data_IF_571200788955
#
_entry.id   IF_571200788955
#
_cell.length_a   1.000
_cell.length_b   1.000
_cell.length_c   1.000
_cell.angle_alpha   90.00
_cell.angle_beta   90.00
_cell.angle_gamma   90.00
#
_symmetry.space_group_name_H-M   'P 1'
#
loop_
_entity.id
_entity.type
_entity.pdbx_description
1 polymer ?
#
# COMPACT_ATOMS: atom_id res chain seq x y z
N UNK A 1 19.30 -20.06 23.52
CA UNK A 1 18.53 -19.03 23.26
C UNK A 1 18.40 -18.85 21.65
N UNK A 2 16.91 -19.20 21.42
CA UNK A 2 16.92 -19.13 19.52
C UNK A 2 16.59 -17.48 18.99
N UNK A 3 17.80 -16.78 19.53
CA UNK A 3 17.54 -15.55 19.61
C UNK A 3 18.48 -15.21 17.67
N UNK A 4 17.95 -14.46 17.21
CA UNK A 4 18.70 -13.44 15.79
C UNK A 4 19.59 -12.62 16.32
N UNK A 5 19.26 -11.99 17.63
CA UNK A 5 20.38 -10.89 18.36
C UNK A 5 21.70 -11.41 18.59
N UNK A 6 22.76 -11.06 18.29
CA UNK A 6 24.13 -11.29 18.96
C UNK A 6 23.79 -11.01 21.02
N UNK A 7 24.72 -12.01 21.63
CA UNK A 7 24.71 -11.77 22.93
C UNK A 7 25.14 -10.89 23.60
N UNK A 8 25.41 -9.62 23.16
CA UNK A 8 25.57 -8.24 23.55
C UNK A 8 24.16 -7.42 23.24
N UNK A 9 23.65 -7.60 22.90
CA UNK A 9 21.86 -6.84 22.47
C UNK A 9 20.57 -7.44 22.64
N UNK A 10 19.58 -7.03 23.17
CA UNK A 10 18.10 -7.55 23.22
C UNK A 10 17.70 -8.19 22.24
N UNK A 11 16.53 -8.54 21.75
CA UNK A 11 15.68 -9.32 20.78
C UNK A 11 15.22 -7.80 20.45
N UNK A 12 14.73 -6.89 21.18
CA UNK A 12 14.23 -5.84 20.68
C UNK A 12 15.23 -4.71 20.15
N UNK A 13 16.29 -4.40 20.65
CA UNK A 13 17.16 -3.43 19.88
C UNK A 13 17.38 -4.30 18.60
N UNK A 14 17.93 -5.53 18.49
CA UNK A 14 18.17 -5.57 17.82
C UNK A 14 17.33 -5.57 16.48
N UNK A 15 15.41 -5.77 16.61
CA UNK A 15 14.61 -5.64 15.60
C UNK A 15 14.63 -4.23 15.23
N UNK A 16 14.51 -3.47 16.40
CA UNK A 16 14.85 -1.78 15.75
C UNK A 16 15.86 -1.39 14.84
N UNK A 17 17.35 -1.73 15.35
CA UNK A 17 18.20 -2.16 14.43
C UNK A 17 18.24 -1.87 13.04
N UNK A 18 17.50 -3.36 12.72
CA UNK A 18 17.07 -3.88 11.86
C UNK A 18 15.94 -3.42 10.89
N UNK A 19 15.18 -3.04 11.61
CA UNK A 19 13.75 -2.06 10.88
C UNK A 19 14.50 -0.93 10.76
N UNK A 20 15.84 -0.10 10.96
CA UNK A 20 15.85 1.42 10.36
C UNK A 20 16.90 0.95 9.52
N UNK A 21 17.27 -0.28 9.62
CA UNK A 21 18.53 -0.40 8.17
C UNK A 21 17.63 -0.45 7.13
N UNK A 22 16.28 -1.42 7.12
CA UNK A 22 15.45 -1.45 6.05
C UNK A 22 14.69 -0.35 5.66
N UNK A 23 14.41 0.38 6.53
CA UNK A 23 13.85 1.60 6.52
C UNK A 23 14.38 2.70 5.53
N UNK A 24 15.80 2.67 5.44
CA UNK A 24 17.26 3.66 4.81
C UNK A 24 16.54 2.61 3.27
N UNK A 25 16.63 1.46 3.20
CA UNK A 25 16.74 0.78 1.76
C UNK A 25 15.32 1.53 1.07
N UNK A 26 14.10 1.54 1.68
CA UNK A 26 12.73 2.01 1.57
C UNK A 26 12.78 3.23 0.99
N UNK A 27 13.62 4.30 2.06
CA UNK A 27 13.19 5.89 1.63
C UNK A 27 13.48 6.16 0.12
N UNK A 28 14.13 5.75 -0.67
CA UNK A 28 14.37 6.13 -1.86
C UNK A 28 12.95 5.98 -2.71
N UNK A 29 12.01 5.25 -2.47
CA UNK A 29 11.08 4.47 -3.37
C UNK A 29 9.77 5.55 -3.11
N UNK A 30 9.95 6.10 -1.85
CA UNK A 30 8.73 6.52 -1.18
C UNK A 30 8.14 7.86 -2.13
N UNK A 31 9.00 8.45 -2.88
CA UNK A 31 8.77 9.69 -3.29
C UNK A 31 7.91 9.16 -4.41
N UNK A 32 8.23 8.12 -5.28
CA UNK A 32 7.70 7.81 -6.31
C UNK A 32 6.57 6.97 -6.18
N UNK A 33 6.04 6.47 -4.72
CA UNK A 33 4.66 6.20 -4.15
C UNK A 33 4.20 6.82 -3.87
N UNK A 34 4.33 8.71 -3.39
CA UNK A 34 3.41 9.11 -3.44
C UNK A 34 2.63 9.37 -4.02
N UNK A 35 3.50 10.19 -5.18
CA UNK A 35 3.36 10.66 -6.80
C UNK A 35 1.79 9.60 -7.21
N UNK A 36 2.17 8.19 -7.05
CA UNK A 36 1.01 7.04 -7.67
C UNK A 36 0.24 7.37 -6.91
N UNK A 37 -0.05 7.15 -5.42
CA UNK A 37 -1.17 7.32 -4.92
C UNK A 37 -1.70 8.49 -5.07
N UNK A 38 -1.18 9.44 -5.52
CA UNK A 38 -1.88 11.11 -5.16
C UNK A 38 -2.62 10.77 -6.49
N UNK A 39 -2.16 10.81 -7.86
CA UNK A 39 -2.98 10.54 -9.25
C UNK A 39 -3.22 9.35 -9.68
N UNK A 40 -3.22 8.32 -8.59
CA UNK A 40 -3.81 6.83 -9.58
C UNK A 40 -5.04 6.60 -8.50
N UNK A 41 -4.34 6.03 -7.41
CA UNK A 41 -5.26 5.50 -5.88
C UNK A 41 -4.74 5.82 -4.74
N UNK A 42 -5.21 6.44 -4.06
CA UNK A 42 -4.47 7.09 -2.62
C UNK A 42 -4.94 6.19 -1.38
N UNK A 43 -5.79 5.23 -1.33
CA UNK A 43 -6.07 4.78 -0.26
C UNK A 43 -5.17 3.70 0.10
N UNK A 44 -4.67 3.30 -0.88
CA UNK A 44 -3.33 2.34 -0.85
C UNK A 44 -2.06 2.32 -0.29
N UNK A 45 -1.83 3.90 0.15
CA UNK A 45 -0.69 3.75 0.51
C UNK A 45 -0.49 4.52 1.99
N UNK A 46 0.44 3.85 3.08
CA UNK A 46 0.43 4.61 4.29
C UNK A 46 1.97 4.71 4.57
N UNK A 47 2.67 5.59 4.29
CA UNK A 47 4.12 5.67 4.88
C UNK A 47 4.32 6.50 6.13
N UNK A 48 3.39 7.27 6.97
CA UNK A 48 3.44 7.87 8.19
C UNK A 48 2.02 7.21 9.04
N UNK A 49 2.46 7.20 10.10
CA UNK A 49 0.76 6.94 10.68
C UNK A 49 0.21 7.96 11.51
N UNK A 50 -1.18 7.82 10.88
CA UNK A 50 -2.06 8.95 11.16
C UNK A 50 -3.30 8.09 11.49
N UNK A 51 -4.10 9.32 11.89
CA UNK A 51 -5.28 8.53 13.10
C UNK A 51 -5.91 7.82 11.63
N UNK A 52 -7.34 7.00 12.02
CA UNK A 52 -8.49 6.98 10.85
C UNK A 52 -9.29 8.18 10.61
N UNK A 53 -9.34 7.92 9.40
CA UNK A 53 -9.92 9.28 8.27
C UNK A 53 -10.26 8.80 7.10
N UNK A 54 -11.15 9.05 6.05
CA UNK A 54 -11.25 9.37 4.99
C UNK A 54 -10.04 10.21 3.97
N UNK A 55 -9.48 9.61 3.22
CA UNK A 55 -8.51 9.98 2.15
C UNK A 55 -8.86 10.73 1.29
N UNK A 56 -8.27 11.78 1.01
CA UNK A 56 -8.79 12.58 0.16
C UNK A 56 -8.36 12.14 -1.75
N UNK A 57 -9.31 12.38 -2.47
CA UNK A 57 -8.82 12.04 -3.40
C UNK A 57 -8.79 13.42 -4.53
N UNK A 58 -8.82 14.37 -3.79
CA UNK A 58 -8.70 15.98 -4.18
C UNK A 58 -7.10 16.38 -5.52
N UNK A 59 -6.41 15.51 -5.84
CA UNK A 59 -5.42 15.71 -6.62
C UNK A 59 -6.03 14.71 -8.22
N UNK A 60 -7.22 13.80 -7.41
CA UNK A 60 -7.32 13.38 -9.05
C UNK A 60 -8.64 13.83 -9.86
N UNK A 61 -8.73 14.92 -10.67
CA UNK A 61 -9.11 15.81 -11.72
C UNK A 61 -9.64 15.30 -12.72
N UNK A 62 -8.98 13.97 -13.35
CA UNK A 62 -9.24 12.85 -14.48
C UNK A 62 -8.72 11.50 -13.67
N UNK A 63 -10.23 10.89 -13.50
CA UNK A 63 -10.12 8.94 -13.36
C UNK A 63 -9.73 8.80 -13.84
N UNK A 64 -9.45 8.69 -15.40
CA UNK A 64 -8.70 7.51 -16.02
C UNK A 64 -7.67 6.58 -15.56
N UNK A 65 -6.66 7.21 -15.12
CA UNK A 65 -5.60 6.38 -14.34
C UNK A 65 -6.00 5.45 -13.56
N UNK A 66 -7.35 6.31 -12.75
CA UNK A 66 -7.87 5.17 -11.57
C UNK A 66 -8.96 3.86 -11.70
N UNK A 67 -8.93 3.81 -13.29
CA UNK A 67 -10.04 3.49 -13.60
C UNK A 67 -9.12 2.01 -14.70
N UNK A 68 -8.25 2.60 -15.05
CA UNK A 68 -7.04 1.75 -15.67
C UNK A 68 -6.47 0.45 -14.85
N UNK A 69 -6.31 1.45 -13.70
CA UNK A 69 -5.78 0.46 -12.02
C UNK A 69 -6.67 -0.14 -11.97
N UNK A 70 -8.15 -0.05 -11.89
CA UNK A 70 -9.60 -1.12 -11.63
C UNK A 70 -9.61 -2.04 -12.34
N UNK A 71 -9.51 -1.85 -13.63
CA UNK A 71 -9.27 -2.56 -14.80
C UNK A 71 -8.14 -3.79 -14.72
N UNK A 72 -6.94 -3.03 -14.60
CA UNK A 72 -6.29 -4.11 -14.47
C UNK A 72 -6.01 -4.82 -13.45
N UNK A 73 -6.56 -4.56 -12.09
CA UNK A 73 -7.00 -5.39 -10.92
C UNK A 73 -8.00 -6.43 -10.91
N UNK A 74 -9.26 -6.03 -11.53
CA UNK A 74 -10.00 -6.92 -11.91
C UNK A 74 -9.90 -8.19 -13.20
N UNK A 75 -8.74 -7.68 -14.11
CA UNK A 75 -8.56 -8.47 -15.13
C UNK A 75 -7.53 -9.36 -14.48
N UNK A 76 -6.36 -9.46 -13.29
CA UNK A 76 -5.55 -10.12 -12.95
C UNK A 76 -6.40 -10.84 -11.79
N UNK A 77 -7.40 -10.91 -11.34
CA UNK A 77 -7.91 -11.62 -10.51
C UNK A 77 -8.97 -12.71 -10.90
N UNK A 78 -8.83 -12.20 -12.40
CA UNK A 78 -10.35 -13.05 -13.46
C UNK A 78 -9.13 -14.18 -14.11
N UNK A 79 -7.94 -13.49 -14.55
CA UNK A 79 -7.00 -14.11 -15.67
C UNK A 79 -6.02 -15.26 -14.61
N UNK A 80 -5.87 -14.75 -13.18
CA UNK A 80 -4.81 -15.93 -12.59
C UNK A 80 -5.34 -16.57 -11.19
N UNK A 81 -6.14 -16.33 -10.79
CA UNK A 81 -6.76 -16.62 -9.27
C UNK A 81 -8.41 -16.67 -9.43
N UNK A 82 -9.06 -16.60 -10.05
CA UNK A 82 -10.67 -16.77 -10.71
C UNK A 82 -11.00 -17.56 -9.87
N UNK A 83 -11.66 -17.90 -8.73
CA UNK A 83 -12.59 -18.72 -7.76
C UNK A 83 -13.50 -19.29 -9.11
N UNK A 84 -13.83 -18.97 -9.87
CA UNK A 84 -15.18 -19.88 -10.49
C UNK A 84 -14.41 -20.86 -11.65
N UNK A 85 -12.84 -21.02 -11.97
CA UNK A 85 -12.17 -21.72 -12.66
C UNK A 85 -10.98 -22.34 -11.87
N UNK A 86 -11.15 -23.69 -11.80
CA UNK A 86 -9.22 -24.07 -11.45
C UNK A 86 -8.51 -23.56 -11.85
N UNK A 87 -7.49 -22.83 -11.19
CA UNK A 87 -5.77 -22.14 -11.34
C UNK A 87 -4.80 -22.65 -11.29
N UNK A 88 -4.89 -23.27 -10.51
CA UNK A 88 -3.89 -24.50 -10.04
C UNK A 88 -4.12 -26.00 -10.21
N UNK A 89 -3.11 -26.49 -10.32
CA UNK A 89 -2.87 -28.19 -10.69
C UNK A 89 -2.15 -29.11 -9.62
N UNK A 90 -2.38 -29.87 -9.08
CA UNK A 90 -1.09 -31.06 -8.42
C UNK A 90 -1.02 -31.82 -9.34
N UNK A 91 0.31 -32.30 -9.29
CA UNK A 91 1.05 -33.14 -10.11
C UNK A 91 2.37 -34.03 -9.50
N UNK A 92 2.34 -34.88 -9.60
CA UNK A 92 3.65 -35.53 -9.59
C UNK A 92 5.08 -35.24 -10.70
N UNK A 93 6.31 -34.99 -10.68
CA UNK A 93 6.92 -35.16 -11.15
C UNK A 93 7.30 -36.87 -12.04
N UNK A 94 7.07 -37.28 -11.32
CA UNK A 94 7.52 -38.97 -11.72
C UNK A 94 6.19 -39.31 -13.04
N UNK A 95 6.61 -39.70 -14.04
CA UNK A 95 5.59 -40.27 -15.14
C UNK A 95 4.57 -41.39 -14.61
N UNK A 96 5.60 -42.07 -13.98
CA UNK A 96 4.61 -43.70 -13.71
C UNK A 96 3.59 -43.13 -12.75
N UNK A 97 3.74 -42.48 -11.46
CA UNK A 97 2.89 -41.86 -10.13
C UNK A 97 1.74 -41.06 -11.28
N UNK A 98 2.35 -40.10 -12.53
CA UNK A 98 1.46 -39.08 -12.82
C UNK A 98 0.34 -39.95 -13.47
N UNK A 99 0.83 -41.15 -14.49
CA UNK A 99 -0.26 -41.74 -15.06
C UNK A 99 -0.71 -42.94 -13.91
N UNK A 100 -0.63 -43.35 -13.07
CA UNK A 100 -1.31 -43.95 -12.40
C UNK A 100 -2.59 -43.47 -11.75
N UNK A 101 -3.75 -44.22 -11.93
CA UNK A 101 -5.04 -43.88 -11.63
C UNK A 101 -5.21 -43.30 -10.23
N UNK A 102 -5.15 -44.12 -9.32
CA UNK A 102 -4.90 -43.91 -7.65
C UNK A 102 -4.50 -42.52 -7.41
N UNK A 103 -3.69 -42.38 -7.74
CA UNK A 103 -2.51 -41.08 -7.60
C UNK A 103 -2.93 -39.43 -8.11
N UNK A 104 -3.70 -40.01 -9.47
CA UNK A 104 -4.63 -39.01 -10.00
C UNK A 104 -5.69 -38.41 -9.25
N UNK A 105 -6.14 -39.51 -8.65
CA UNK A 105 -7.50 -39.23 -7.77
C UNK A 105 -7.34 -39.06 -6.89
N UNK A 106 -6.24 -39.06 -5.80
CA UNK A 106 -6.16 -38.12 -4.92
C UNK A 106 -5.74 -36.90 -4.91
N UNK A 107 -4.86 -37.05 -5.87
CA UNK A 107 -4.36 -35.33 -6.18
C UNK A 107 -5.47 -34.06 -6.68
N UNK A 108 -6.36 -35.09 -7.49
CA UNK A 108 -7.99 -34.16 -7.75
C UNK A 108 -8.75 -33.85 -6.85
N UNK A 109 -9.09 -35.01 -5.34
CA UNK A 109 -9.57 -34.89 -4.25
C UNK A 109 -8.80 -33.93 -3.37
N UNK A 110 -7.29 -33.87 -3.36
CA UNK A 110 -7.04 -32.64 -2.72
C UNK A 110 -6.84 -31.11 -3.07
N UNK A 111 -6.92 -31.22 -4.48
CA UNK A 111 -7.30 -29.89 -5.30
C UNK A 111 -8.65 -29.34 -5.09
N UNK A 112 -9.68 -30.02 -5.10
CA UNK A 112 -10.92 -30.09 -4.95
C UNK A 112 -10.81 -29.35 -3.33
N UNK A 113 -10.19 -29.77 -1.86
CA UNK A 113 -9.83 -29.58 -0.85
C UNK A 113 -9.22 -28.39 -0.68
N UNK A 114 -8.63 -28.28 -1.25
CA UNK A 114 -7.68 -26.28 -1.30
C UNK A 114 -8.69 -25.81 -1.93
N UNK A 115 -9.27 -25.68 -2.86
CA UNK A 115 -9.97 -24.87 -3.80
C UNK A 115 -11.17 -24.46 -2.20
N UNK A 116 -12.03 -25.62 -1.59
CA UNK A 116 -13.15 -25.05 -0.58
C UNK A 116 -12.09 -24.22 0.32
N UNK A 117 -11.53 -24.67 0.92
CA UNK A 117 -10.44 -23.88 2.00
C UNK A 117 -9.79 -22.23 1.63
N UNK A 118 -9.58 -22.14 0.27
CA UNK A 118 -9.54 -20.70 -0.53
C UNK A 118 -11.00 -19.82 -0.64
N UNK A 119 -12.20 -20.65 -1.11
CA UNK A 119 -13.27 -20.08 -1.62
C UNK A 119 -14.20 -19.88 0.03
N UNK A 120 -13.81 -20.29 1.01
CA UNK A 120 -14.38 -20.23 2.43
C UNK A 120 -13.45 -19.11 3.30
N UNK A 121 -12.59 -19.07 3.03
CA UNK A 121 -11.15 -18.35 3.46
C UNK A 121 -11.47 -16.87 2.80
N UNK A 122 -10.85 -16.11 3.24
CA UNK A 122 -10.29 -14.99 2.45
C UNK A 122 -9.61 -14.53 1.71
N UNK A 123 -8.76 -15.42 0.76
CA UNK A 123 -7.89 -15.56 0.16
C UNK A 123 -8.09 -14.61 -1.45
N UNK A 124 -9.24 -15.40 -1.84
CA UNK A 124 -9.52 -14.53 -3.27
C UNK A 124 -9.24 -12.85 -2.86
N UNK A 125 -9.98 -12.21 -1.61
CA UNK A 125 -10.42 -10.99 -1.37
C UNK A 125 -8.78 -10.25 -1.52
N UNK A 126 -8.04 -10.69 -0.39
CA UNK A 126 -6.60 -10.51 -0.39
C UNK A 126 -6.01 -10.77 -1.47
N UNK A 127 -6.00 -11.59 -2.32
CA UNK A 127 -5.26 -11.42 -3.50
C UNK A 127 -6.11 -10.52 -4.81
N UNK A 128 -7.15 -10.23 -4.98
CA UNK A 128 -7.80 -9.16 -5.34
C UNK A 128 -6.91 -7.92 -5.05
N UNK A 129 -7.04 -7.25 -3.78
CA UNK A 129 -6.21 -6.26 -2.91
C UNK A 129 -4.84 -6.65 -3.59
N UNK A 130 -4.19 -7.35 -3.10
CA UNK A 130 -2.86 -7.03 -3.70
C UNK A 130 -2.50 -7.26 -5.57
N UNK A 131 -3.56 -7.70 -6.02
CA UNK A 131 -2.89 -6.80 -7.40
C UNK A 131 -3.28 -5.72 -7.95
N UNK A 132 -3.98 -4.88 -7.32
CA UNK A 132 -4.11 -3.64 -7.42
C UNK A 132 -2.86 -3.07 -6.44
N UNK A 133 -2.29 -3.14 -5.32
CA UNK A 133 -0.72 -3.01 -4.66
C UNK A 133 0.19 -3.22 -6.07
N UNK A 134 0.30 -4.34 -6.89
CA UNK A 134 1.16 -4.92 -7.91
C UNK A 134 0.96 -4.04 -8.93
N UNK A 135 -0.03 -3.87 -9.77
CA UNK A 135 -0.50 -2.68 -10.45
C UNK A 135 0.38 -1.63 -10.46
N UNK A 136 0.19 -0.59 -9.29
CA UNK A 136 0.14 0.65 -8.46
C UNK A 136 1.86 0.62 -8.26
N UNK A 137 2.25 0.31 -7.12
CA UNK A 137 3.65 -0.29 -6.54
C UNK A 137 4.69 -0.78 -7.20
N UNK A 138 4.07 -2.12 -7.92
CA UNK A 138 5.23 -2.75 -7.98
C UNK A 138 5.22 -4.20 -6.98
N UNK A 139 4.67 -3.75 -5.97
CA UNK A 139 5.09 -4.80 -4.81
C UNK A 139 3.66 -4.75 -3.88
N UNK A 140 3.51 -6.13 -3.57
CA UNK A 140 2.26 -6.75 -2.52
C UNK A 140 2.68 -7.32 -1.77
N UNK A 141 2.56 -7.43 -0.67
CA UNK A 141 2.64 -8.24 0.86
C UNK A 141 1.32 -8.75 1.53
N UNK A 142 1.28 -10.16 1.90
CA UNK A 142 0.16 -10.50 2.40
C UNK A 142 1.20 -11.19 3.42
N UNK A 143 0.83 -11.74 4.63
CA UNK A 143 1.13 -13.07 5.45
C UNK A 143 -0.06 -14.22 5.69
N UNK A 144 0.52 -15.18 5.32
CA UNK A 144 -0.19 -16.36 5.10
C UNK A 144 -0.36 -17.01 6.48
N UNK A 145 -1.35 -17.14 7.39
CA UNK A 145 -1.28 -17.42 8.65
C UNK A 145 -2.54 -18.66 8.69
N UNK A 146 -2.41 -19.88 9.83
CA UNK A 146 -3.19 -20.56 10.32
C UNK A 146 -4.76 -20.02 10.54
N UNK A 147 -5.95 -20.08 11.09
CA UNK A 147 -6.96 -19.71 11.19
C UNK A 147 -8.25 -20.58 11.86
N UNK A 148 -8.10 -20.38 13.43
CA UNK A 148 -9.37 -21.54 13.91
C UNK A 148 -10.81 -21.46 13.46
N UNK A 149 -10.98 -20.74 12.26
CA UNK A 149 -12.54 -20.89 11.82
C UNK A 149 -12.22 -21.42 10.46
N UNK A 150 -11.50 -20.92 9.98
CA UNK A 150 -11.38 -20.80 8.19
C UNK A 150 -10.36 -21.49 7.96
N UNK A 151 -9.25 -21.99 8.91
CA UNK A 151 -8.03 -23.09 7.96
C UNK A 151 -6.62 -21.78 7.89
N UNK A 152 -7.17 -21.21 6.88
CA UNK A 152 -5.87 -20.18 6.23
C UNK A 152 -6.84 -18.96 6.49
N UNK A 153 -5.81 -18.06 6.94
CA UNK A 153 -6.17 -16.37 6.53
C UNK A 153 -4.91 -15.71 5.74
N UNK A 154 -5.03 -15.21 4.86
CA UNK A 154 -4.36 -14.05 4.09
C UNK A 154 -4.40 -12.78 4.78
N UNK A 155 -3.51 -11.92 5.65
CA UNK A 155 -3.36 -10.46 5.86
C UNK A 155 -2.76 -9.71 4.76
N UNK A 156 -3.29 -9.45 3.70
CA UNK A 156 -3.14 -7.91 2.69
C UNK A 156 -2.45 -7.13 3.28
N UNK A 157 -1.05 -6.51 3.46
CA UNK A 157 -0.85 -5.66 3.70
C UNK A 157 -0.91 -4.24 3.24
N UNK A 158 -0.76 -3.09 4.20
CA UNK A 158 -1.16 -1.52 3.40
C UNK A 158 0.62 -1.50 3.04
N UNK A 159 0.44 -0.99 1.70
CA UNK A 159 1.40 -0.34 0.99
C UNK A 159 2.10 0.46 1.79
N UNK A 160 3.85 0.87 2.01
CA UNK A 160 4.50 1.55 2.93
C UNK A 160 4.24 1.49 4.19
N UNK A 161 3.39 0.64 5.12
CA UNK A 161 3.32 -0.19 6.52
C UNK A 161 4.47 -0.82 6.49
N UNK A 162 5.35 -1.40 5.98
CA UNK A 162 6.02 -2.42 6.03
C UNK A 162 7.38 -2.20 5.59
N UNK A 163 8.74 -2.98 5.41
CA UNK A 163 9.64 -3.08 4.90
C UNK A 163 10.12 -4.57 4.72
N UNK A 164 10.55 -4.69 3.53
CA UNK A 164 11.20 -6.52 3.40
C UNK A 164 12.36 -5.97 2.99
N UNK A 165 12.84 -7.53 2.92
CA UNK A 165 14.48 -8.24 2.57
C UNK A 165 13.91 -8.95 1.96
N UNK A 166 14.74 -9.32 0.95
CA UNK A 166 14.97 -10.67 -0.03
C UNK A 166 16.09 -11.35 0.28
N UNK A 167 16.21 -12.98 0.14
CA UNK A 167 17.22 -13.49 0.05
C UNK A 167 17.73 -14.08 -1.20
N UNK A 168 18.97 -14.11 -1.21
CA UNK A 168 19.47 -14.75 -2.66
C UNK A 168 19.06 -15.21 -3.50
N UNK A 169 17.89 -16.21 -3.29
CA UNK A 169 16.98 -16.43 -4.22
C UNK A 169 15.65 -15.27 -5.00
N UNK A 170 15.96 -14.35 -4.63
CA UNK A 170 14.95 -12.79 -4.70
C UNK A 170 13.40 -13.70 -4.04
N UNK A 171 13.25 -13.99 -3.29
CA UNK A 171 12.09 -14.42 -2.07
C UNK A 171 12.40 -13.46 -1.02
N UNK A 172 10.58 -12.60 -0.78
CA UNK A 172 10.71 -12.02 0.47
C UNK A 172 10.94 -13.38 1.91
N UNK A 173 11.89 -12.87 2.48
CA UNK A 173 12.04 -13.74 3.46
C UNK A 173 11.81 -12.93 4.70
N UNK A 174 12.11 -11.88 4.96
CA UNK A 174 11.86 -10.75 5.99
C UNK A 174 11.20 -9.57 5.69
N UNK A 175 10.26 -9.62 6.56
CA UNK A 175 9.17 -8.53 6.97
C UNK A 175 9.56 -7.76 8.45
N UNK A 176 9.57 -6.60 8.06
CA UNK A 176 8.95 -5.74 9.50
C UNK A 176 7.90 -4.81 9.01
N UNK A 177 6.92 -4.63 10.32
CA UNK A 177 5.71 -3.98 9.85
C UNK A 177 5.37 -3.07 11.46
N UNK A 178 4.91 -1.78 10.63
CA UNK A 178 4.62 -1.20 12.07
C UNK A 178 2.47 -0.80 11.69
N UNK A 179 1.79 -0.68 12.30
CA UNK A 179 0.39 -1.20 12.89
C UNK A 179 -0.23 -0.29 14.64
N UNK A 180 -1.10 0.42 14.27
CA UNK A 180 -1.34 1.37 15.51
C UNK A 180 -3.07 0.01 15.89
N UNK A 181 -3.04 -0.08 16.90
CA UNK A 181 -4.02 -1.05 17.85
C UNK A 181 -4.51 0.26 18.81
N UNK A 182 -5.78 -0.30 19.64
CA UNK A 182 -6.22 0.03 20.36
C UNK A 182 -5.75 -0.76 21.53
N UNK A 183 -5.59 -0.32 22.99
CA UNK A 183 -5.72 -1.03 24.40
C UNK A 183 -6.22 -2.41 24.53
N UNK A 184 -7.79 -1.67 23.91
CA UNK A 184 -8.51 -3.80 24.36
C UNK A 184 -8.16 -4.29 22.99
N UNK A 185 -7.86 -4.06 22.30
CA UNK A 185 -7.24 -5.25 21.09
C UNK A 185 -5.57 -5.93 21.38
N UNK A 186 -5.07 -4.99 21.55
CA UNK A 186 -3.67 -5.42 22.01
C UNK A 186 -3.98 -6.67 23.35
N UNK A 187 -4.39 -5.96 24.70
CA UNK A 187 -4.69 -6.93 25.74
C UNK A 187 -5.08 -8.30 25.24
N UNK A 188 -6.43 -7.82 24.40
CA UNK A 188 -7.03 -9.41 24.03
C UNK A 188 -6.33 -9.90 22.84
N UNK A 189 -5.35 -9.73 22.17
CA UNK A 189 -4.34 -10.78 21.33
C UNK A 189 -3.08 -10.93 22.15
N UNK A 190 -2.53 -10.42 23.31
CA UNK A 190 -1.05 -10.81 23.93
C UNK A 190 -1.35 -10.97 25.05
N UNK A 191 -2.52 -10.35 25.93
CA UNK A 191 -2.76 -11.07 27.15
C UNK A 191 -2.35 -9.90 27.88
N UNK A 192 -3.03 -9.84 29.11
CA UNK A 192 -2.89 -8.57 30.33
C UNK A 192 -1.46 -8.64 30.59
N UNK A 193 -1.09 -10.19 30.78
CA UNK A 193 0.48 -10.57 31.58
C UNK A 193 1.88 -9.70 30.68
N UNK A 194 1.41 -9.81 29.41
CA UNK A 194 2.44 -9.93 28.34
C UNK A 194 2.87 -8.43 28.00
N UNK A 195 1.50 -7.61 28.14
CA UNK A 195 1.93 -6.00 27.89
C UNK A 195 2.54 -5.40 28.98
N UNK A 196 3.20 -4.02 28.61
CA UNK A 196 3.90 -3.30 29.13
C UNK A 196 2.77 -2.27 30.33
N UNK A 197 3.61 -1.88 31.45
CA UNK A 197 2.74 -1.77 32.06
C UNK A 197 1.63 -0.40 32.13
N UNK A 198 2.52 0.38 30.87
CA UNK A 198 1.54 1.44 29.99
C UNK A 198 0.77 1.27 29.50
N UNK A 199 0.54 -0.38 29.16
CA UNK A 199 -0.69 -0.42 28.33
C UNK A 199 -1.96 -1.09 29.62
N UNK A 200 -1.08 -1.79 30.88
CA UNK A 200 -1.71 -1.76 31.85
C UNK A 200 -3.03 -1.34 32.60
N UNK A 201 -1.65 -0.15 32.44
CA UNK A 201 -2.06 1.42 33.27
C UNK A 201 -3.74 1.92 32.40
N UNK A 202 -3.47 1.69 31.40
CA UNK A 202 -4.86 2.54 30.28
C UNK A 202 -5.57 1.21 30.55
N UNK A 203 -5.62 -0.24 30.17
CA UNK A 203 -6.77 -1.35 30.39
C UNK A 203 -7.56 -0.80 31.69
N UNK A 204 -6.22 -0.64 33.36
CA UNK A 204 -7.11 -0.64 34.63
C UNK A 204 -7.68 0.55 34.71
N UNK A 205 -7.28 1.84 34.05
CA UNK A 205 -8.23 2.51 34.18
C UNK A 205 -9.25 2.83 33.10
N UNK A 206 -9.79 1.89 32.24
CA UNK A 206 -10.73 2.13 31.36
C UNK A 206 -10.53 2.71 30.56
N UNK A 207 -9.34 3.44 29.80
CA UNK A 207 -9.05 3.77 28.78
C UNK A 207 -8.64 2.83 27.40
N UNK A 208 -9.81 2.09 26.95
CA UNK A 208 -9.60 0.73 25.99
C UNK A 208 -8.99 1.22 25.08
N UNK A 209 -9.28 2.66 24.57
CA UNK A 209 -9.48 3.13 23.03
C UNK A 209 -8.01 3.85 22.27
N UNK A 210 -7.56 4.04 24.16
CA UNK A 210 -6.01 4.66 23.33
C UNK A 210 -5.14 3.46 22.61
N UNK A 211 -4.50 4.32 21.87
CA UNK A 211 -3.65 3.87 20.56
C UNK A 211 -2.07 3.69 20.44
N UNK A 212 -1.99 2.87 20.52
CA UNK A 212 -0.45 2.25 20.45
C UNK A 212 0.12 1.45 19.54
N UNK A 213 1.17 2.12 19.26
CA UNK A 213 2.13 1.36 18.15
C UNK A 213 2.91 0.35 18.17
N UNK A 214 2.03 -0.80 17.52
CA UNK A 214 2.94 -2.36 17.72
C UNK A 214 4.08 -2.32 16.51
N UNK A 215 4.85 -3.46 16.64
CA UNK A 215 5.95 -3.79 15.93
C UNK A 215 5.60 -5.02 15.46
N UNK A 216 6.14 -5.58 14.49
CA UNK A 216 6.16 -7.30 13.71
C UNK A 216 7.34 -7.59 12.79
N UNK A 217 8.19 -8.25 13.44
CA UNK A 217 8.92 -8.58 12.57
C UNK A 217 8.53 -10.38 12.48
N UNK A 218 9.13 -10.84 10.97
CA UNK A 218 9.18 -12.10 10.49
C UNK A 218 10.58 -12.11 9.57
N UNK A 219 11.44 -13.24 10.26
CA UNK A 219 12.62 -13.20 9.38
C UNK A 219 13.35 -14.83 9.90
N UNK A 220 14.01 -15.57 9.14
CA UNK A 220 14.50 -16.60 9.02
C UNK A 220 15.19 -16.73 10.46
N UNK A 221 15.15 -17.71 11.63
CA UNK A 221 15.99 -18.03 12.65
C UNK A 221 17.17 -18.32 11.92
N UNK A 222 18.60 -17.85 12.60
CA UNK A 222 19.93 -18.08 12.39
C UNK A 222 20.47 -18.95 13.57
N UNK A 223 19.76 -18.82 14.09
CA UNK A 223 20.01 -20.50 15.62
C UNK A 223 18.50 -20.92 16.24
N UNK A 224 18.75 -21.97 16.05
CA UNK A 224 17.15 -23.10 16.38
C UNK A 224 18.00 -24.23 16.63
N UNK A 225 17.05 -24.85 17.51
CA UNK A 225 16.96 -25.97 17.65
C UNK A 225 16.24 -27.16 16.68
N UNK A 226 16.17 -27.54 16.05
CA UNK A 226 15.08 -28.63 15.24
C UNK A 226 14.70 -29.70 15.37
N UNK A 227 15.26 -30.01 17.10
CA UNK A 227 14.06 -31.23 17.48
C UNK A 227 13.56 -30.79 18.52
N UNK A 228 13.53 -29.34 18.28
CA UNK A 228 12.51 -28.93 19.53
C UNK A 228 11.21 -28.39 18.56
N UNK A 229 10.38 -28.78 19.04
CA UNK A 229 8.53 -28.33 18.22
C UNK A 229 8.01 -26.64 18.54
N UNK A 230 8.46 -26.25 19.31
CA UNK A 230 7.98 -24.69 20.29
C UNK A 230 7.91 -23.71 19.61
N UNK A 231 7.23 -23.05 19.80
CA UNK A 231 7.26 -21.96 18.78
C UNK A 231 9.03 -20.96 18.81
N UNK A 232 9.79 -21.10 19.39
CA UNK A 232 10.96 -20.18 19.48
C UNK A 232 12.02 -21.06 18.95
N UNK A 233 11.33 -22.41 18.32
CA UNK A 233 12.58 -23.31 17.70
C UNK A 233 11.39 -23.48 16.40
N UNK A 234 11.33 -22.90 15.90
CA UNK A 234 10.16 -22.58 14.26
C UNK A 234 11.25 -22.19 13.79
N UNK A 235 10.87 -22.57 12.22
CA UNK A 235 12.38 -21.48 11.14
C UNK A 235 12.17 -20.60 10.93
N UNK A 236 11.12 -19.86 10.67
CA UNK A 236 10.78 -18.18 10.78
C UNK A 236 10.35 -17.85 12.16
N UNK A 237 10.96 -17.15 12.54
CA UNK A 237 10.57 -16.33 13.93
C UNK A 237 9.43 -14.90 13.56
N UNK A 238 8.24 -14.75 14.51
CA UNK A 238 7.39 -14.00 14.45
C UNK A 238 7.29 -13.34 15.77
N UNK A 239 7.97 -12.35 15.98
CA UNK A 239 8.03 -11.42 17.64
C UNK A 239 7.58 -9.83 17.48
N UNK A 240 6.43 -9.73 17.96
CA UNK A 240 5.31 -8.48 18.89
C UNK A 240 6.54 -8.23 19.64
N UNK A 241 6.58 -6.68 19.00
CA UNK A 241 6.88 -5.70 20.41
C UNK A 241 6.04 -4.44 20.19
N UNK A 242 5.67 -3.49 21.50
CA UNK A 242 5.56 -2.46 21.52
C UNK A 242 6.47 -1.25 21.24
N UNK A 243 6.26 -0.25 20.17
CA UNK A 243 7.49 0.46 19.64
C UNK A 243 8.24 1.40 20.61
N UNK A 244 7.25 2.28 21.47
CA UNK A 244 7.49 2.90 22.91
C UNK A 244 8.10 2.53 24.14
N UNK A 245 7.77 0.94 24.13
CA UNK A 245 8.15 0.41 25.53
C UNK A 245 10.12 0.05 25.35
N UNK A 246 10.18 0.18 26.78
CA UNK A 246 11.67 -0.91 26.89
C UNK A 246 11.97 -1.99 26.54
N UNK A 247 13.17 -2.38 26.47
CA UNK A 247 13.85 -3.45 25.49
C UNK A 247 13.91 -4.35 26.68
N UNK A 248 12.96 -4.87 27.20
CA UNK A 248 12.72 -6.07 28.34
C UNK A 248 12.23 -6.99 28.04
N UNK A 249 11.07 -6.99 27.62
CA UNK A 249 9.65 -8.40 26.91
C UNK A 249 9.32 -8.04 25.56
N UNK A 250 9.40 -8.83 24.83
CA UNK A 250 8.30 -8.52 23.68
C UNK A 250 7.07 -9.49 23.90
N UNK A 251 6.15 -8.60 23.19
CA UNK A 251 4.55 -9.00 23.74
C UNK A 251 4.16 -10.60 23.71
N UNK A 252 5.12 -11.46 22.22
CA UNK A 252 4.40 -12.31 21.33
C UNK A 252 6.07 -12.69 20.82
N UNK A 253 6.59 -13.81 21.55
CA UNK A 253 7.11 -14.41 20.92
C UNK A 253 7.25 -15.87 20.01
N UNK A 254 6.83 -15.53 18.81
CA UNK A 254 6.32 -17.51 18.07
C UNK A 254 6.92 -16.93 16.40
N UNK A 255 6.39 -18.11 15.77
CA UNK A 255 7.52 -18.36 14.60
C UNK A 255 6.25 -19.02 13.73
N UNK A 256 6.72 -19.22 12.88
CA UNK A 256 6.25 -20.29 11.44
C UNK A 256 7.26 -21.19 11.16
N UNK A 257 6.29 -22.73 10.49
CA UNK A 257 7.07 -24.01 10.11
C UNK A 257 7.47 -23.72 8.59
N UNK A 258 6.80 -22.18 7.85
CA UNK A 258 7.46 -22.32 6.31
C UNK A 258 7.65 -20.75 6.07
N UNK A 259 8.10 -20.11 5.46
CA UNK A 259 7.99 -18.64 4.90
C UNK A 259 6.36 -18.41 4.89
N UNK A 260 5.78 -17.37 5.56
CA UNK A 260 4.57 -16.90 5.72
C UNK A 260 4.27 -16.08 4.65
N UNK A 261 5.06 -15.41 4.53
CA UNK A 261 4.94 -14.22 3.28
C UNK A 261 5.36 -14.34 1.63
N UNK A 262 3.87 -13.52 1.82
CA UNK A 262 3.45 -13.95 0.27
C UNK A 262 3.87 -12.27 -0.56
N UNK A 263 4.91 -12.37 -0.90
CA UNK A 263 5.47 -11.47 -1.32
C UNK A 263 6.03 -11.05 -3.04
N UNK A 264 5.15 -11.16 -3.86
CA UNK A 264 5.02 -11.11 -5.51
C UNK A 264 5.85 -9.32 -5.67
N UNK A 265 6.60 -9.44 -7.06
CA UNK A 265 6.78 -8.39 -7.54
C UNK A 265 6.46 -8.34 -8.83
N UNK A 266 5.75 -6.78 -9.12
CA UNK A 266 6.15 -6.78 -10.95
C UNK A 266 7.00 -6.98 -11.73
N UNK A 267 8.26 -6.37 -11.65
CA UNK A 267 9.32 -6.28 -11.95
C UNK A 267 10.48 -6.21 -11.09
N UNK A 268 11.33 -6.56 -11.23
CA UNK A 268 12.03 -6.85 -10.33
C UNK A 268 13.94 -6.07 -10.92
N UNK A 269 14.31 -5.01 -10.26
CA UNK A 269 15.55 -4.63 -10.83
C UNK A 269 16.93 -4.94 -10.33
N UNK A 270 17.43 -6.13 -11.17
CA UNK A 270 18.65 -6.41 -9.97
C UNK A 270 18.70 -6.92 -8.79
N UNK A 271 18.81 -6.78 -7.97
CA UNK A 271 19.28 -6.99 -6.50
C UNK A 271 18.16 -6.41 -5.69
N UNK A 272 17.41 -5.64 -6.04
CA UNK A 272 16.47 -4.51 -5.20
C UNK A 272 15.59 -4.93 -4.84
N UNK A 273 15.22 -4.81 -3.47
CA UNK A 273 14.18 -5.29 -2.54
C UNK A 273 12.60 -5.01 -2.98
N UNK A 274 12.47 -4.04 -3.65
CA UNK A 274 11.40 -3.97 -4.22
C UNK A 274 11.80 -3.68 -5.88
N UNK A 275 9.90 -3.28 -6.34
CA UNK A 275 9.71 -3.71 -7.55
C UNK A 275 9.24 -2.34 -8.66
N UNK A 276 9.55 -2.37 -9.67
CA UNK A 276 9.25 -1.51 -10.46
C UNK A 276 7.32 -1.71 -10.76
N UNK A 277 6.35 -0.52 -11.33
CA UNK A 277 5.24 -0.73 -11.71
C UNK A 277 4.50 -0.54 -12.99
N UNK A 278 3.23 -0.97 -13.33
CA UNK A 278 2.63 -0.28 -14.39
C UNK A 278 2.20 1.33 -14.63
N UNK A 279 1.94 1.48 -13.06
CA UNK A 279 1.75 2.61 -12.36
C UNK A 279 2.74 3.77 -12.78
N UNK A 280 3.97 2.95 -12.60
CA UNK A 280 5.12 4.06 -12.79
C UNK A 280 5.09 4.11 -14.18
N UNK A 281 5.32 3.34 -15.27
CA UNK A 281 5.83 3.93 -16.26
C UNK A 281 4.53 4.78 -16.61
N UNK A 282 3.21 4.43 -16.81
CA UNK A 282 2.11 5.44 -16.59
C UNK A 282 2.25 6.75 -15.96
N UNK A 283 2.97 7.15 -15.47
CA UNK A 283 2.52 8.08 -14.20
C UNK A 283 3.17 9.32 -15.03
N UNK A 284 3.71 9.41 -16.12
CA UNK A 284 4.23 10.76 -16.91
C UNK A 284 2.65 10.78 -17.42
N UNK A 285 2.39 10.21 -18.02
CA UNK A 285 0.45 10.67 -19.24
C UNK A 285 -0.24 10.56 -18.44
N UNK A 286 -0.43 9.77 -16.76
CA UNK A 286 -1.50 10.00 -15.56
C UNK A 286 -1.43 12.09 -15.22
N UNK A 287 0.00 12.33 -14.82
CA UNK A 287 0.38 13.74 -14.52
C UNK A 287 0.50 14.70 -15.18
N UNK A 288 0.28 14.31 -16.37
CA UNK A 288 0.39 15.56 -17.94
C UNK A 288 -1.32 15.71 -17.45
N UNK A 289 -1.89 14.37 -17.84
CA UNK A 289 -3.50 14.39 -18.17
C UNK A 289 -4.13 15.54 -16.55
N UNK A 290 -3.78 15.24 -15.47
CA UNK A 290 -4.22 15.74 -14.61
C UNK A 290 -3.54 17.93 -14.65
N UNK A 291 -2.45 17.92 -15.02
CA UNK A 291 -2.56 19.30 -15.26
C UNK A 291 -2.98 19.87 -16.50
N UNK A 292 -3.61 18.87 -17.48
CA UNK A 292 -4.14 19.23 -18.84
C UNK A 292 -5.42 19.97 -18.59
N UNK A 293 -6.54 18.86 -17.15
CA UNK A 293 -7.19 19.36 -17.11
C UNK A 293 -7.64 20.13 -16.39
N UNK A 294 -6.73 20.22 -15.40
CA UNK A 294 -6.29 21.90 -14.40
C UNK A 294 -6.55 23.25 -15.66
N UNK A 295 -5.35 22.91 -16.02
CA UNK A 295 -5.52 24.19 -17.23
C UNK A 295 -6.55 24.74 -18.10
N UNK A 296 -7.33 23.36 -18.77
CA UNK A 296 -8.62 23.51 -19.44
C UNK A 296 -9.17 24.44 -18.57
N UNK A 297 -9.99 23.89 -17.43
CA UNK A 297 -10.36 24.62 -15.95
C UNK A 297 -10.29 26.09 -16.14
N UNK A 298 -8.79 26.02 -15.82
CA UNK A 298 -8.57 27.69 -15.65
C UNK A 298 -8.91 28.25 -17.21
N UNK A 299 -8.94 28.02 -18.20
CA UNK A 299 -8.69 28.84 -19.78
C UNK A 299 -10.47 28.92 -19.69
N UNK A 300 -10.70 27.87 -19.44
CA UNK A 300 -12.57 28.16 -19.49
C UNK A 300 -13.09 29.28 -18.33
N UNK A 301 -12.57 29.13 -17.36
CA UNK A 301 -13.20 30.23 -16.16
C UNK A 301 -12.10 31.37 -16.42
N UNK A 302 -11.22 31.93 -17.42
CA UNK A 302 -10.58 32.98 -18.46
C UNK A 302 -11.84 33.31 -19.50
N UNK A 303 -11.91 32.59 -20.11
CA UNK A 303 -12.69 32.71 -20.97
C UNK A 303 -14.44 33.65 -20.72
N UNK A 304 -15.26 32.86 -19.29
CA UNK A 304 -16.03 32.95 -18.45
C UNK A 304 -16.18 34.03 -17.75
N UNK A 305 -14.78 34.60 -17.12
CA UNK A 305 -14.67 35.78 -16.60
C UNK A 305 -12.99 35.96 -16.87
N UNK A 306 -13.04 37.17 -17.51
CA UNK A 306 -11.84 37.58 -18.17
C UNK A 306 -11.33 38.47 -17.14
N UNK A 307 -9.97 38.47 -16.50
CA UNK A 307 -9.56 40.05 -16.01
C UNK A 307 -9.50 40.91 -16.86
N UNK A 308 -10.15 42.02 -16.09
CA UNK A 308 -10.31 43.22 -16.74
C UNK A 308 -9.09 44.58 -16.32
N UNK A 309 -9.01 45.03 -17.38
CA UNK A 309 -8.13 46.60 -17.37
C UNK A 309 -9.12 48.10 -17.40
N UNK A 310 -9.13 48.68 -16.35
CA UNK A 310 -9.58 49.75 -16.23
C UNK A 310 -8.98 51.41 -16.46
N UNK A 311 -9.18 52.43 -16.68
CA UNK A 311 -8.46 53.62 -16.23
C UNK A 311 -8.56 53.54 -14.59
N UNK A 312 -7.07 54.30 -14.35
CA UNK A 312 -7.11 54.51 -13.06
C UNK A 312 -7.89 55.86 -12.17
N UNK A 313 -8.62 56.84 -13.68
CA UNK A 313 -9.59 57.15 -12.86
C UNK A 313 -11.04 57.12 -12.18
N UNK A 314 -11.44 56.03 -12.49
CA UNK A 314 -12.78 54.70 -11.73
C UNK A 314 -11.87 54.03 -10.60
N UNK A 315 -11.01 54.71 -10.31
CA UNK A 315 -10.37 53.45 -8.56
C UNK A 315 -11.41 53.83 -7.75
N UNK A 316 -11.87 55.15 -7.41
CA UNK A 316 -12.77 55.50 -6.57
C UNK A 316 -14.11 55.64 -6.70
N UNK A 317 -14.77 55.52 -7.71
CA UNK A 317 -15.84 55.14 -7.73
C UNK A 317 -16.46 53.69 -8.25
N UNK A 318 -17.13 53.13 -7.26
CA UNK A 318 -17.95 51.55 -7.42
C UNK A 318 -18.60 50.98 -8.36
N UNK A 319 -18.16 51.51 -9.65
CA UNK A 319 -18.43 50.57 -10.52
C UNK A 319 -18.58 48.85 -10.26
N UNK A 320 -19.75 48.31 -9.54
CA UNK A 320 -20.49 47.35 -9.24
C UNK A 320 -20.77 46.33 -10.26
N UNK A 321 -19.35 45.83 -10.59
CA UNK A 321 -19.40 44.67 -11.73
C UNK A 321 -18.53 43.50 -11.38
N UNK A 322 -18.44 42.56 -10.49
CA UNK A 322 -18.08 41.65 -10.30
C UNK A 322 -18.00 40.45 -11.59
N UNK A 323 -17.40 39.46 -11.60
CA UNK A 323 -15.77 39.22 -11.48
C UNK A 323 -14.39 38.90 -12.11
N UNK A 324 -13.05 39.69 -11.17
CA UNK A 324 -12.15 38.85 -11.98
C UNK A 324 -10.84 40.40 -11.45
N UNK A 325 -10.02 39.92 -11.37
CA UNK A 325 -8.82 40.87 -10.35
C UNK A 325 -8.79 42.64 -11.85
N UNK A 326 -9.17 43.44 -11.56
CA UNK A 326 -8.78 44.73 -12.21
C UNK A 326 -7.79 45.61 -12.10
N UNK A 327 -6.63 45.21 -13.33
CA UNK A 327 -5.45 45.61 -13.03
C UNK A 327 -5.84 47.63 -14.10
N UNK A 328 -5.36 47.97 -12.86
CA UNK A 328 -5.56 50.03 -13.32
C UNK A 328 -4.39 50.39 -14.23
N UNK A 329 -4.76 50.91 -15.02
CA UNK A 329 -3.38 51.27 -16.49
C UNK A 329 -3.89 53.02 -16.62
N UNK A 330 -3.00 53.48 -16.59
CA UNK A 330 -2.85 55.10 -17.40
C UNK A 330 -2.62 55.13 -19.04
N UNK A 331 -4.00 54.80 -19.21
CA UNK A 331 -4.96 54.68 -20.95
C UNK A 331 -4.79 56.55 -21.39
N UNK A 332 -3.80 56.70 -21.83
CA UNK A 332 -4.27 58.53 -22.01
C UNK A 332 -5.77 58.90 -23.22
N UNK A 333 -6.25 56.94 -23.53
CA UNK A 333 -7.33 57.64 -24.45
C UNK A 333 -8.67 57.31 -23.93
N UNK A 334 -8.84 57.39 -22.78
CA UNK A 334 -9.69 57.04 -21.92
C UNK A 334 -10.45 56.02 -22.44
N UNK A 335 -10.37 54.63 -22.88
CA UNK A 335 -11.27 53.57 -23.63
C UNK A 335 -11.63 52.79 -22.46
N UNK A 336 -12.65 52.56 -21.90
CA UNK A 336 -13.48 51.36 -21.08
C UNK A 336 -12.75 50.44 -20.80
N UNK A 337 -12.94 49.66 -19.94
CA UNK A 337 -12.38 48.06 -19.58
C UNK A 337 -12.69 47.31 -21.30
N UNK A 338 -11.26 46.58 -21.14
CA UNK A 338 -10.66 45.56 -21.92
C UNK A 338 -10.25 44.21 -20.85
N UNK A 339 -10.27 43.06 -22.09
CA UNK A 339 -9.65 42.59 -21.16
C UNK A 339 -8.27 42.16 -21.13
N UNK A 340 -7.60 41.85 -20.36
CA UNK A 340 -6.37 42.29 -19.90
C UNK A 340 -5.22 41.17 -20.49
N UNK A 341 -5.60 40.10 -21.30
CA UNK A 341 -5.16 39.36 -21.92
C UNK A 341 -6.01 38.97 -22.97
N UNK A 342 -5.95 38.57 -24.02
CA UNK A 342 -6.78 37.80 -25.38
C UNK A 342 -6.61 36.14 -25.22
N UNK A 343 -6.82 35.44 -25.02
CA UNK A 343 -6.82 33.86 -24.95
C UNK A 343 -7.84 33.33 -26.55
N UNK A 344 -6.63 33.11 -27.17
CA UNK A 344 -7.52 32.39 -28.34
C UNK A 344 -7.23 30.90 -27.97
N UNK A 345 -7.79 30.56 -26.97
CA UNK A 345 -7.69 28.57 -26.87
C UNK A 345 -8.69 28.14 -28.09
N UNK A 346 -7.83 27.17 -29.09
CA UNK A 346 -9.04 26.30 -29.66
C UNK A 346 -9.09 25.05 -28.45
N UNK A 347 -10.46 25.16 -27.96
CA UNK A 347 -11.06 23.86 -26.98
C UNK A 347 -10.71 22.53 -28.04
N UNK A 348 -11.26 22.55 -29.03
CA UNK A 348 -11.60 21.39 -30.10
C UNK A 348 -10.20 20.81 -30.17
N UNK A 349 -8.80 21.34 -29.87
CA UNK A 349 -7.22 20.66 -30.52
C UNK A 349 -7.36 20.27 -29.12
N UNK A 350 -7.30 20.93 -27.73
CA UNK A 350 -6.98 20.66 -26.48
C UNK A 350 -8.34 19.47 -25.96
N UNK A 351 -9.29 19.50 -26.47
CA UNK A 351 -10.16 18.35 -26.81
C UNK A 351 -9.67 16.93 -27.51
N UNK A 352 -9.18 17.30 -28.10
CA UNK A 352 -8.19 16.36 -29.05
C UNK A 352 -6.83 15.67 -28.46
N UNK A 353 -6.32 16.29 -27.72
CA UNK A 353 -5.36 15.92 -27.20
C UNK A 353 -5.14 15.18 -26.02
N UNK A 354 -5.97 15.78 -25.02
CA UNK A 354 -6.68 14.79 -24.09
C UNK A 354 -7.43 13.48 -24.22
N UNK A 355 -7.95 13.09 -25.72
CA UNK A 355 -8.76 12.09 -26.23
C UNK A 355 -7.58 11.20 -26.46
N UNK A 356 -6.44 11.62 -26.79
CA UNK A 356 -5.57 11.02 -27.49
C UNK A 356 -4.57 9.59 -25.88
N UNK A 357 -4.27 10.76 -24.94
CA UNK A 357 -3.65 10.49 -23.92
C UNK A 357 -4.43 9.47 -22.86
N UNK A 358 -6.11 9.48 -23.23
CA UNK A 358 -6.78 8.59 -22.28
C UNK A 358 -7.35 7.58 -22.88
#
# INVERSE_FOLDING_TARGET
MSDNAPDHESQITYHRRRMEELKRIRQPWEAVWRQLADYIEPTRLRLTEKDEGAVSRAKIIDSTGTFAHRTLKSGMHSGITSPARPWFRLTTYDPDLKDFAPVKEYLAALEQRLREVFQSSNVYNAFHTGYGDLGQFGQSVGILSEDSDKVVRLQQLLHGSFWISRDENGRVTTLYRRFRWSVQRIVSRFGYDNVSQTVKNFYDNGRYDEILTICHAIEPRLSRDPDRIDKRNKPFLSNYWEEQAGDKRLLEESGFDENPLIGPAWEIAGDDNYATSPGQIALGDVSMLQLEQQRKLEAIDKLVRPPMTGPTSIRNNPASLLPGKITYVDDPNGRGFRPAMEIQLRLSELASDIRETQ
#
